data_IF_736718382059
#
_entry.id   IF_736718382059
#
_cell.length_a   1.000
_cell.length_b   1.000
_cell.length_c   1.000
_cell.angle_alpha   90.00
_cell.angle_beta   90.00
_cell.angle_gamma   90.00
#
_symmetry.space_group_name_H-M   'P 1'
#
loop_
_entity.id
_entity.type
_entity.pdbx_description
1 polymer ?
#
# COMPACT_ATOMS: atom_id res chain seq x y z
N UNK A 1 -2.89 -0.35 8.05
CA UNK A 1 -3.19 -0.33 6.62
C UNK A 1 -4.67 0.59 6.54
N UNK A 2 -4.37 1.71 5.84
CA UNK A 2 -5.44 2.18 5.60
C UNK A 2 -6.43 2.13 4.80
N UNK A 3 -7.81 2.35 5.03
CA UNK A 3 -8.72 1.70 4.01
C UNK A 3 -9.45 2.54 3.20
N UNK A 4 -9.68 2.95 1.90
CA UNK A 4 -10.34 3.78 1.30
C UNK A 4 -11.87 3.47 1.04
N UNK A 5 -13.00 4.22 0.50
CA UNK A 5 -13.94 4.02 0.54
C UNK A 5 -14.70 2.72 -0.62
N UNK A 6 -14.01 2.45 -1.70
CA UNK A 6 -13.80 1.55 -2.56
C UNK A 6 -13.48 0.00 -1.67
N UNK A 7 -12.13 0.21 -1.34
CA UNK A 7 -11.62 -1.25 -0.72
C UNK A 7 -12.71 -1.46 0.89
N UNK A 8 -13.09 -0.72 1.39
CA UNK A 8 -14.38 -0.95 2.42
C UNK A 8 -15.35 -1.70 1.56
N UNK A 9 -15.75 -0.76 0.50
CA UNK A 9 -17.55 -1.42 -0.02
C UNK A 9 -17.15 -2.64 -0.65
N UNK A 10 -16.34 -3.16 -1.31
CA UNK A 10 -15.84 -4.49 -1.59
C UNK A 10 -15.81 -5.35 -0.78
N UNK A 11 -14.75 -5.20 0.28
CA UNK A 11 -14.70 -6.15 1.30
C UNK A 11 -16.13 -6.42 2.00
N UNK A 12 -16.93 -5.29 2.59
CA UNK A 12 -18.37 -5.42 3.06
C UNK A 12 -19.01 -6.65 1.88
N UNK A 13 -18.54 -6.47 0.27
CA UNK A 13 -19.87 -7.29 -0.36
C UNK A 13 -19.24 -8.94 -0.08
N UNK A 14 -18.12 -9.32 0.80
CA UNK A 14 -18.21 -10.86 1.15
C UNK A 14 -19.24 -10.50 2.26
N UNK A 15 -19.32 -10.25 2.83
CA UNK A 15 -20.11 -10.08 3.85
C UNK A 15 -19.89 -9.53 5.21
N UNK A 16 -18.90 -9.47 5.19
CA UNK A 16 -18.21 -8.71 6.42
C UNK A 16 -18.39 -7.32 6.62
N UNK A 17 -19.18 -6.74 8.09
CA UNK A 17 -19.71 -5.84 8.87
C UNK A 17 -18.57 -4.74 8.73
N UNK A 18 -18.89 -3.32 8.53
CA UNK A 18 -17.64 -2.66 9.17
C UNK A 18 -16.93 -2.64 10.11
N UNK A 19 -17.43 -2.97 11.39
CA UNK A 19 -16.88 -3.23 13.02
C UNK A 19 -16.10 -4.14 12.77
N UNK A 20 -16.29 -5.31 11.96
CA UNK A 20 -15.49 -6.89 12.26
C UNK A 20 -13.91 -6.45 11.39
N UNK A 21 -13.91 -5.71 10.50
CA UNK A 21 -12.74 -5.72 9.86
C UNK A 21 -11.70 -4.00 9.94
N UNK A 22 -12.64 -3.21 10.43
CA UNK A 22 -12.30 -1.77 10.61
C UNK A 22 -11.80 -0.98 12.20
N UNK A 23 -11.40 -0.12 12.34
CA UNK A 23 -10.73 0.32 13.26
C UNK A 23 -10.72 2.11 12.73
N UNK A 24 -11.49 2.98 13.61
CA UNK A 24 -11.00 4.10 12.94
C UNK A 24 -9.98 4.68 14.35
N UNK A 25 -8.58 5.23 13.85
CA UNK A 25 -8.04 5.88 14.19
C UNK A 25 -7.22 6.98 13.57
N UNK A 26 -6.50 8.32 14.60
CA UNK A 26 -5.79 9.11 13.83
C UNK A 26 -6.79 9.48 12.70
N UNK A 27 -7.88 9.74 12.44
CA UNK A 27 -8.32 10.73 11.07
C UNK A 27 -8.94 9.39 10.26
N UNK A 28 -8.31 8.23 10.11
CA UNK A 28 -8.42 7.44 8.94
C UNK A 28 -8.98 5.67 9.69
N UNK A 29 -9.86 5.45 8.79
CA UNK A 29 -10.39 3.65 8.20
C UNK A 29 -8.70 3.00 8.68
N UNK A 30 -9.36 2.31 9.48
CA UNK A 30 -8.02 0.86 9.09
C UNK A 30 -7.94 -0.44 9.07
N UNK A 31 -7.55 -1.23 8.56
CA UNK A 31 -7.33 -2.89 8.92
C UNK A 31 -7.65 -2.91 10.16
N UNK A 32 -8.05 -3.60 11.01
CA UNK A 32 -7.95 -4.20 12.12
C UNK A 32 -6.87 -5.02 12.30
N UNK A 33 -6.08 -4.90 13.72
CA UNK A 33 -5.24 -5.92 13.81
C UNK A 33 -5.81 -7.04 14.82
N UNK A 34 -5.64 -8.23 14.85
CA UNK A 34 -6.04 -9.06 16.43
C UNK A 34 -4.57 -9.29 16.87
N UNK A 35 -4.38 -9.36 18.00
CA UNK A 35 -2.92 -10.22 18.61
C UNK A 35 -1.91 -9.52 17.27
N UNK A 36 -1.65 -8.27 17.10
CA UNK A 36 -0.83 -7.85 16.29
C UNK A 36 -0.62 -8.12 14.72
N UNK A 37 -1.75 -9.05 14.59
CA UNK A 37 -2.01 -9.50 13.32
C UNK A 37 -2.71 -8.98 13.00
N UNK A 38 -2.81 -8.76 11.25
CA UNK A 38 -4.40 -8.40 10.57
C UNK A 38 -5.79 -9.14 10.90
N UNK A 39 -6.33 -8.91 11.20
CA UNK A 39 -7.78 -9.41 11.09
C UNK A 39 -8.52 -10.71 9.80
N UNK A 40 -7.70 -10.64 8.65
CA UNK A 40 -8.09 -11.18 7.62
C UNK A 40 -6.61 -12.18 7.48
N UNK A 41 -5.50 -12.67 8.23
CA UNK A 41 -4.66 -12.83 8.34
C UNK A 41 -5.39 -14.49 8.94
N UNK A 42 -5.05 -15.76 7.80
CA UNK A 42 -5.24 -17.40 8.52
C UNK A 42 -3.66 -17.28 9.55
N UNK A 43 -4.60 -18.70 9.88
CA UNK A 43 -3.48 -19.47 10.99
C UNK A 43 -2.25 -19.96 10.08
N UNK A 44 -2.47 -19.95 8.78
CA UNK A 44 -1.61 -20.58 7.94
C UNK A 44 -0.44 -19.26 7.13
N UNK A 45 -0.36 -17.96 7.76
CA UNK A 45 -0.56 -16.73 7.56
C UNK A 45 -0.64 -16.48 6.12
N UNK A 46 -2.08 -16.48 5.53
CA UNK A 46 -2.73 -16.67 4.42
C UNK A 46 -3.65 -15.73 4.37
N UNK A 47 -3.47 -14.58 3.44
CA UNK A 47 -4.86 -13.35 3.71
C UNK A 47 -5.76 -14.05 3.04
N UNK A 48 -7.09 -14.38 4.03
CA UNK A 48 -8.77 -14.99 3.49
C UNK A 48 -9.26 -14.16 2.67
N UNK A 49 -8.94 -12.87 2.31
CA UNK A 49 -9.69 -11.85 1.16
C UNK A 49 -8.34 -11.37 0.19
N UNK A 50 -7.70 -12.14 -0.50
CA UNK A 50 -6.04 -12.32 -1.26
C UNK A 50 -6.67 -11.41 -2.00
N UNK A 51 -7.60 -11.74 -2.97
CA UNK A 51 -8.36 -10.95 -3.91
C UNK A 51 -8.91 -9.68 -4.04
N UNK A 52 -9.75 -10.01 -3.05
CA UNK A 52 -10.35 -8.27 -2.83
C UNK A 52 -9.18 -7.68 -1.67
N UNK A 53 -8.32 -7.85 -1.31
CA UNK A 53 -7.19 -6.98 -0.59
C UNK A 53 -7.21 -5.59 -0.82
N UNK A 54 -7.17 -4.55 0.49
CA UNK A 54 -6.99 -3.43 0.05
C UNK A 54 -6.34 -2.86 -1.10
N UNK A 55 -5.95 -1.77 -1.46
CA UNK A 55 -5.40 -1.43 -2.39
C UNK A 55 -4.10 -1.02 -1.70
N UNK A 56 -3.95 -0.61 -0.34
CA UNK A 56 -2.56 -0.76 0.10
C UNK A 56 -2.15 -1.81 0.60
N UNK A 57 -2.98 -2.83 0.57
CA UNK A 57 -1.79 -3.97 0.54
C UNK A 57 -1.48 -4.68 -0.84
N UNK A 58 -2.02 -4.20 -1.37
CA UNK A 58 -1.48 -4.11 -3.44
C UNK A 58 -0.45 -4.00 -3.71
N UNK A 59 -0.18 -2.47 -3.16
CA UNK A 59 1.20 -1.16 -3.07
C UNK A 59 2.16 -1.79 -2.35
N UNK A 60 2.41 -2.73 -1.36
CA UNK A 60 3.50 -2.88 -0.55
C UNK A 60 4.19 -3.92 -1.52
N UNK A 61 5.24 -3.39 -1.69
CA UNK A 61 6.04 -3.17 -0.48
C UNK A 61 6.87 -1.45 -0.12
N UNK A 62 6.33 -1.28 -1.43
CA UNK A 62 6.54 0.64 -1.51
C UNK A 62 5.41 0.46 -0.44
N UNK A 63 5.67 1.93 0.19
CA UNK A 63 5.37 2.68 1.04
C UNK A 63 5.57 4.39 0.80
N UNK A 64 4.21 4.87 1.32
CA UNK A 64 5.19 6.55 1.21
C UNK A 64 5.31 7.32 2.76
N UNK A 65 6.84 7.60 2.68
CA UNK A 65 7.02 8.65 3.72
C UNK A 65 7.21 10.27 3.53
N UNK A 66 6.66 11.12 4.52
CA UNK A 66 6.25 12.16 4.63
C UNK A 66 7.74 12.87 4.41
N UNK A 67 8.84 12.43 5.08
CA UNK A 67 9.91 13.21 4.40
C UNK A 67 11.22 12.63 3.46
N UNK A 68 10.55 10.84 2.78
CA UNK A 68 10.75 11.30 1.74
C UNK A 68 10.29 10.71 0.22
N UNK A 69 9.27 10.38 0.73
CA UNK A 69 8.40 10.52 -0.46
C UNK A 69 7.87 8.34 -0.50
N UNK A 70 8.30 8.07 -2.11
CA UNK A 70 8.06 6.72 -2.14
C UNK A 70 9.45 5.71 -1.70
N UNK A 71 9.24 4.87 -0.74
CA UNK A 71 10.07 4.10 -0.62
C UNK A 71 10.13 2.74 -0.44
N UNK A 72 10.56 1.67 -0.58
CA UNK A 72 10.55 0.28 -0.02
C UNK A 72 10.77 0.16 1.13
N UNK A 73 9.68 -1.06 1.60
CA UNK A 73 9.92 -0.93 3.09
C UNK A 73 10.87 -1.79 3.13
N UNK A 74 11.77 -1.47 4.31
CA UNK A 74 12.98 -1.74 4.28
C UNK A 74 12.92 -3.49 4.99
N UNK A 75 12.02 -3.56 5.82
CA UNK A 75 11.78 -4.77 6.56
C UNK A 75 11.13 -5.73 5.34
N UNK A 76 10.73 -5.33 4.26
CA UNK A 76 10.27 -6.66 3.10
C UNK A 76 11.46 -7.30 2.81
N UNK A 77 11.99 -8.62 2.70
CA UNK A 77 13.03 -9.25 2.45
C UNK A 77 13.05 -9.06 0.92
N UNK A 78 11.99 -8.57 -0.08
CA UNK A 78 12.45 -8.18 -1.41
C UNK A 78 13.55 -6.56 -1.44
N UNK A 79 12.95 -6.07 -0.78
CA UNK A 79 13.93 -4.90 -0.20
C UNK A 79 15.14 -5.22 0.00
N UNK A 80 15.37 -6.32 1.02
CA UNK A 80 16.70 -6.83 1.56
C UNK A 80 17.54 -7.31 0.50
N UNK A 81 17.07 -8.23 -0.49
CA UNK A 81 17.77 -8.70 -1.57
C UNK A 81 17.43 -8.00 -2.51
N UNK A 82 16.82 -7.07 -2.23
CA UNK A 82 16.96 -6.27 -4.05
C UNK A 82 16.21 -7.32 -5.16
N UNK A 83 14.81 -7.76 -5.00
CA UNK A 83 14.73 -8.44 -5.86
C UNK A 83 13.38 -7.76 -7.01
N UNK A 84 13.27 -6.37 -7.05
CA UNK A 84 12.68 -5.77 -7.87
C UNK A 84 12.85 -6.07 -9.17
N UNK A 85 11.44 -6.27 -10.37
CA UNK A 85 11.66 -5.98 -11.09
C UNK A 85 11.03 -4.78 -11.66
N UNK A 86 11.57 -4.27 -12.67
CA UNK A 86 10.94 -3.00 -13.34
C UNK A 86 9.81 -3.20 -13.85
N UNK A 87 9.08 -3.99 -14.31
CA UNK A 87 7.77 -3.73 -14.50
C UNK A 87 7.04 -3.67 -13.37
N UNK A 88 7.40 -4.38 -12.13
CA UNK A 88 6.46 -4.84 -11.13
C UNK A 88 6.72 -3.11 -10.28
N UNK A 89 7.96 -2.37 -10.36
CA UNK A 89 8.40 -1.56 -9.73
C UNK A 89 7.34 -0.48 -10.25
N UNK A 90 7.13 -0.27 -11.95
CA UNK A 90 5.99 0.62 -12.32
C UNK A 90 4.57 0.10 -11.96
N UNK A 91 4.30 -0.75 -11.92
CA UNK A 91 2.91 -0.92 -11.50
C UNK A 91 2.58 -0.37 -10.09
N UNK A 92 3.65 -0.77 -9.56
CA UNK A 92 3.46 -0.16 -7.72
C UNK A 92 3.27 1.17 -7.90
N UNK A 93 4.74 1.57 -8.38
CA UNK A 93 4.23 3.29 -8.43
C UNK A 93 3.16 4.31 -8.98
N UNK A 94 2.38 2.86 -9.67
CA UNK A 94 1.26 3.50 -10.75
C UNK A 94 -0.01 3.40 -9.28
N UNK A 95 -0.35 2.49 -8.50
CA UNK A 95 -0.73 2.42 -7.34
C UNK A 95 -1.18 3.49 -6.51
N UNK A 96 0.54 3.31 -6.21
CA UNK A 96 0.86 4.12 -5.13
C UNK A 96 0.47 5.92 -5.44
N UNK A 97 0.40 5.96 -6.74
CA UNK A 97 0.13 7.37 -6.98
C UNK A 97 -1.62 7.64 -6.51
N UNK A 98 -2.42 6.06 -6.97
CA UNK A 98 -3.54 6.33 -6.80
C UNK A 98 -3.81 6.37 -5.57
N UNK A 99 -3.44 5.67 -4.59
CA UNK A 99 -3.13 5.44 -3.11
C UNK A 99 -3.28 7.40 -2.93
N UNK A 100 -2.33 7.83 -3.57
CA UNK A 100 -2.03 9.14 -3.06
C UNK A 100 -3.28 10.36 -2.94
N UNK A 101 -3.73 10.21 -4.38
CA UNK A 101 -4.79 10.76 -4.84
C UNK A 101 -5.90 10.57 -3.83
N UNK A 102 -6.51 9.02 -3.58
CA UNK A 102 -7.63 9.00 -2.57
C UNK A 102 -7.04 9.15 -1.15
N UNK A 103 -5.91 9.96 -1.19
CA UNK A 103 -5.46 10.04 0.81
C UNK A 103 -6.05 11.64 0.64
N UNK A 104 -5.75 12.70 -0.73
CA UNK A 104 -6.47 13.43 -0.76
C UNK A 104 -7.92 13.75 -1.15
N UNK A 105 -8.69 13.16 -1.98
CA UNK A 105 -9.89 13.40 -2.07
C UNK A 105 -10.18 12.82 -0.65
N UNK A 106 -10.98 11.53 -0.07
CA UNK A 106 -11.54 10.89 0.94
C UNK A 106 -10.66 11.38 1.84
N UNK A 107 -9.93 11.91 2.43
CA UNK A 107 -9.10 12.16 3.98
C UNK A 107 -8.59 13.62 3.73
N UNK A 108 -8.44 14.52 2.91
CA UNK A 108 -8.03 15.64 2.95
C UNK A 108 -6.68 15.68 3.17
N UNK A 109 -5.58 14.97 2.94
CA UNK A 109 -4.54 14.84 3.47
C UNK A 109 -3.47 15.53 2.26
N UNK A 110 -2.92 16.67 2.64
CA UNK A 110 -2.18 16.68 0.77
C UNK A 110 -0.89 15.89 1.33
N UNK A 111 -0.52 16.20 -0.09
CA UNK A 111 0.29 15.45 -0.70
C UNK A 111 1.78 15.98 -1.10
N UNK A 112 3.16 15.83 -1.18
CA UNK A 112 3.77 16.32 -1.57
C UNK A 112 3.93 16.48 -2.89
N UNK A 113 3.58 16.44 -3.94
CA UNK A 113 3.61 15.87 -5.08
C UNK A 113 5.11 15.55 -6.12
N UNK A 114 5.93 17.34 -5.77
CA UNK A 114 7.17 17.35 -6.15
C UNK A 114 8.04 16.10 -5.22
N UNK A 115 8.07 15.99 -3.88
CA UNK A 115 8.47 14.95 -3.69
C UNK A 115 8.75 13.87 -4.04
N UNK A 116 7.25 13.46 -4.57
CA UNK A 116 6.81 11.94 -4.94
C UNK A 116 7.25 11.98 -6.58
N UNK A 117 7.03 12.57 -7.24
CA UNK A 117 7.62 12.86 -8.75
C UNK A 117 9.61 12.96 -8.87
N UNK A 118 9.84 13.66 -8.13
CA UNK A 118 11.63 13.49 -7.80
C UNK A 118 12.28 11.93 -7.17
N UNK A 119 11.06 11.40 -6.34
CA UNK A 119 11.86 10.03 -5.53
C UNK A 119 11.31 9.01 -6.85
N UNK A 120 10.50 9.04 -7.79
CA UNK A 120 9.76 8.45 -8.70
C UNK A 120 10.31 8.11 -9.30
N UNK A 121 10.92 9.23 -9.86
CA UNK A 121 12.38 9.23 -10.89
C UNK A 121 13.43 8.57 -10.29
N UNK A 122 14.39 8.50 -9.40
CA UNK A 122 15.55 8.47 -9.05
C UNK A 122 15.15 5.95 -8.42
N UNK A 123 13.78 6.12 -8.10
CA UNK A 123 13.69 4.41 -8.13
C UNK A 123 13.35 4.01 -9.59
N UNK A 124 12.95 4.67 -10.87
CA UNK A 124 12.89 4.37 -11.65
C UNK A 124 13.98 4.20 -12.17
N UNK A 125 15.24 5.14 -12.16
CA UNK A 125 16.28 5.50 -12.84
C UNK A 125 17.54 3.67 -12.00
N UNK A 126 17.24 4.01 -10.71
CA UNK A 126 17.75 2.62 -10.56
C UNK A 126 17.26 1.47 -10.18
N UNK A 127 16.22 1.01 -10.82
CA UNK A 127 15.65 -0.77 -10.68
C UNK A 127 15.41 -0.59 -12.33
N UNK A 128 15.15 0.34 -13.20
CA UNK A 128 14.83 -0.32 -14.77
C UNK A 128 16.30 0.06 -15.62
N UNK A 129 16.76 1.30 -15.00
CA UNK A 129 17.95 1.12 -15.90
C UNK A 129 19.47 0.51 -15.54
N UNK A 130 19.44 0.40 -14.25
CA UNK A 130 20.96 -0.99 -14.10
C UNK A 130 19.84 -2.41 -14.06
N UNK A 131 18.94 -2.69 -15.32
CA UNK A 131 19.17 -4.07 -15.46
C UNK A 131 18.64 -4.23 -16.86
N UNK A 132 20.15 -3.69 -17.33
CA UNK A 132 19.89 -3.28 -19.27
C UNK A 132 19.25 -5.21 -19.82
N UNK A 133 18.90 -4.90 -20.70
CA UNK A 133 18.37 -6.43 -21.47
C UNK A 133 19.29 -6.93 -22.29
#
# INVERSE_FOLDING_TARGET
>A
MILFRDDIERIKSLGFKLEDFTEFRDGFYRLKNVNGRCVFLSSGNKCRIYSFRPIGCRVYPLIYSLDEGPIFDPECPLTKFKLYRCDEVIEGLELLEEVLRMLETEYKVKVNWNLFNSRKTVILNTVCTSNPQ
#
